data_IF_206153815412
#
_entry.id   IF_206153815412
#
_cell.length_a   1.000
_cell.length_b   1.000
_cell.length_c   1.000
_cell.angle_alpha   90.00
_cell.angle_beta   90.00
_cell.angle_gamma   90.00
#
_symmetry.space_group_name_H-M   'P 1'
#
loop_
_entity.id
_entity.type
_entity.pdbx_description
1 polymer ?
#
# COMPACT_ATOMS: atom_id res chain seq x y z
N UNK A 1 1.63 3.84 15.47
CA UNK A 1 0.69 3.42 15.01
C UNK A 1 -0.42 2.85 16.38
N UNK A 2 -1.88 3.15 16.24
CA UNK A 2 -3.08 3.04 17.38
C UNK A 2 -4.02 2.31 16.64
N UNK A 3 -4.60 1.59 17.44
CA UNK A 3 -5.73 0.84 17.00
C UNK A 3 -6.47 0.42 18.43
N UNK A 4 -7.70 0.85 17.91
CA UNK A 4 -9.21 1.29 18.70
C UNK A 4 -10.05 1.39 18.97
N UNK A 5 -11.04 2.05 19.55
CA UNK A 5 -12.06 2.72 19.44
C UNK A 5 -12.19 4.03 19.69
N UNK A 6 -12.21 4.62 18.59
CA UNK A 6 -11.87 6.21 18.09
C UNK A 6 -12.78 7.24 17.80
N UNK A 7 -13.01 8.28 18.73
CA UNK A 7 -14.56 9.26 18.33
C UNK A 7 -15.29 9.28 19.84
N UNK A 8 -16.16 10.10 19.74
CA UNK A 8 -16.55 11.06 20.46
C UNK A 8 -17.42 9.99 21.38
N UNK A 9 -17.98 10.02 22.53
CA UNK A 9 -19.26 9.19 23.41
C UNK A 9 -20.43 9.04 22.33
N UNK A 10 -20.59 7.82 22.25
CA UNK A 10 -22.22 7.50 21.84
C UNK A 10 -21.70 7.57 20.38
N UNK A 11 -20.44 7.72 19.42
CA UNK A 11 -20.22 7.74 18.26
C UNK A 11 -18.89 7.50 17.87
N UNK A 12 -18.47 6.01 18.33
CA UNK A 12 -17.14 5.68 18.13
C UNK A 12 -16.87 3.79 17.09
N UNK A 13 -15.91 4.38 16.92
CA UNK A 13 -15.37 3.40 16.06
C UNK A 13 -14.53 2.72 15.72
N UNK A 14 -14.41 1.41 15.96
CA UNK A 14 -13.45 0.63 15.95
C UNK A 14 -12.28 0.55 14.71
N UNK A 15 -10.68 1.34 14.96
CA UNK A 15 -10.15 1.61 13.72
C UNK A 15 -8.57 1.86 14.04
N UNK A 16 -7.71 1.95 13.19
CA UNK A 16 -6.89 2.38 12.92
C UNK A 16 -6.60 3.51 12.70
N UNK A 17 -5.08 4.28 13.17
CA UNK A 17 -4.84 5.95 12.80
C UNK A 17 -3.25 5.62 12.53
N UNK A 18 -2.48 5.94 12.28
CA UNK A 18 -1.35 5.81 11.99
C UNK A 18 -0.36 6.54 10.41
N UNK A 19 0.91 6.49 10.33
CA UNK A 19 1.46 6.08 8.91
C UNK A 19 1.48 5.55 8.24
N UNK A 20 1.17 4.42 8.51
CA UNK A 20 1.23 2.88 7.49
C UNK A 20 -0.28 3.11 6.84
N UNK A 21 -1.59 3.63 7.23
CA UNK A 21 -2.72 3.83 7.15
C UNK A 21 -2.96 5.33 6.07
N UNK A 22 -1.51 6.04 6.22
CA UNK A 22 -1.92 6.96 5.18
C UNK A 22 -0.98 6.53 3.83
N UNK A 23 0.11 5.81 3.66
CA UNK A 23 0.67 5.38 3.07
C UNK A 23 -0.01 4.56 2.38
N UNK A 24 -1.19 3.80 2.70
CA UNK A 24 -2.23 2.89 2.06
C UNK A 24 -2.79 3.77 0.89
N UNK A 25 -3.61 4.61 1.66
CA UNK A 25 -4.45 6.05 0.98
C UNK A 25 -3.31 6.76 0.01
N UNK A 26 -2.03 6.78 -0.06
CA UNK A 26 -1.11 7.58 -0.97
C UNK A 26 -0.93 6.44 -2.00
N UNK A 27 -0.41 5.51 -1.66
CA UNK A 27 -0.49 4.14 -2.73
C UNK A 27 -1.49 4.11 -3.65
N UNK A 28 -2.69 3.93 -2.90
CA UNK A 28 -3.74 3.53 -4.03
C UNK A 28 -3.90 4.79 -4.90
N UNK A 29 -3.83 6.04 -4.26
CA UNK A 29 -3.87 7.45 -5.26
C UNK A 29 -2.94 7.62 -6.64
N UNK A 30 -1.39 6.66 -6.04
CA UNK A 30 -0.41 6.82 -6.92
C UNK A 30 -0.56 5.91 -8.28
N UNK A 31 -1.59 4.72 -7.96
CA UNK A 31 -1.83 3.45 -8.69
C UNK A 31 -2.79 4.39 -9.87
N UNK A 32 -3.45 5.67 -9.88
CA UNK A 32 -4.23 6.49 -11.16
C UNK A 32 -3.23 6.80 -11.61
N UNK A 33 -1.91 7.65 -11.42
CA UNK A 33 -0.97 7.97 -12.17
C UNK A 33 -0.18 7.34 -12.74
N UNK A 34 0.52 5.69 -11.99
CA UNK A 34 0.93 4.77 -12.30
C UNK A 34 0.31 3.89 -12.96
N UNK A 35 -0.73 3.45 -13.29
CA UNK A 35 -2.12 2.38 -14.07
C UNK A 35 -1.38 3.33 -15.57
N UNK A 36 -0.79 2.14 -16.15
CA UNK A 36 -0.76 2.60 -17.56
C UNK A 36 -2.29 2.11 -18.59
N UNK A 37 -2.18 1.19 -19.06
CA UNK A 37 -3.57 0.71 -20.18
C UNK A 37 -4.12 -0.38 -19.36
N UNK A 38 -3.72 -0.38 -18.10
CA UNK A 38 -4.49 -1.32 -17.43
C UNK A 38 -5.52 -1.32 -16.67
N UNK A 39 -6.64 -1.62 -16.75
CA UNK A 39 -8.25 -1.54 -15.80
C UNK A 39 -7.68 -1.48 -14.37
N UNK A 40 -7.03 -2.35 -13.75
CA UNK A 40 -6.62 -2.26 -12.59
C UNK A 40 -5.18 -2.27 -12.38
N UNK A 41 -4.40 -1.61 -11.27
CA UNK A 41 -3.07 -1.63 -10.66
C UNK A 41 -3.04 -2.27 -9.20
N UNK A 42 -2.64 -2.96 -8.57
CA UNK A 42 -2.38 -3.20 -7.32
C UNK A 42 -0.73 -2.69 -7.22
N UNK A 43 -0.62 -1.50 -6.65
CA UNK A 43 0.65 -1.28 -6.15
C UNK A 43 0.69 -1.43 -4.28
N UNK A 44 2.06 -2.08 -3.70
CA UNK A 44 2.57 -2.57 -2.46
C UNK A 44 3.84 -1.78 -2.22
N UNK A 45 4.07 -1.62 -1.24
CA UNK A 45 5.45 -0.92 -0.71
C UNK A 45 6.44 -2.14 -0.03
N UNK A 46 7.36 -1.48 0.16
CA UNK A 46 8.95 -2.34 0.13
C UNK A 46 8.37 -3.69 1.11
N UNK A 47 7.50 -2.60 2.51
CA UNK A 47 7.81 -3.82 3.48
C UNK A 47 6.72 -5.01 3.31
N UNK A 48 5.76 -4.62 2.52
CA UNK A 48 4.67 -5.84 2.18
C UNK A 48 5.47 -6.23 1.26
N UNK A 49 5.74 -5.57 0.08
CA UNK A 49 6.78 -6.76 -0.82
C UNK A 49 7.52 -7.95 -0.03
N UNK A 50 8.33 -7.29 1.22
CA UNK A 50 9.20 -8.45 1.89
C UNK A 50 8.91 -9.24 2.34
N UNK A 51 7.25 -9.25 2.91
CA UNK A 51 6.48 -10.00 2.96
C UNK A 51 5.35 -11.60 2.40
N UNK A 52 5.43 -10.93 1.07
CA UNK A 52 5.35 -11.93 -0.11
C UNK A 52 6.18 -13.31 -0.26
N UNK A 53 5.29 -14.43 -0.99
CA UNK A 53 6.14 -15.82 -0.87
C UNK A 53 6.42 -15.12 -2.29
N UNK A 54 7.25 -16.88 -3.01
CA UNK A 54 7.98 -16.14 -4.28
C UNK A 54 6.82 -16.77 -5.43
N UNK A 55 5.69 -17.16 -4.81
CA UNK A 55 4.42 -17.33 -5.75
C UNK A 55 3.97 -16.14 -6.53
N UNK A 56 4.43 -14.69 -5.79
CA UNK A 56 3.72 -13.61 -6.09
C UNK A 56 4.87 -12.86 -7.19
N UNK A 57 4.40 -12.57 -8.68
CA UNK A 57 5.21 -11.52 -9.11
C UNK A 57 5.53 -10.23 -9.22
N UNK A 58 6.07 -9.56 -9.12
CA UNK A 58 6.65 -7.89 -8.61
C UNK A 58 7.74 -7.59 -9.43
N UNK A 59 6.82 -6.55 -9.76
CA UNK A 59 7.85 -4.82 -11.04
C UNK A 59 8.17 -3.92 -9.57
N UNK A 60 9.42 -3.58 -9.77
CA UNK A 60 9.67 -2.54 -8.81
C UNK A 60 9.79 -1.47 -9.55
N UNK A 61 8.97 -0.28 -9.09
CA UNK A 61 8.46 1.00 -9.94
C UNK A 61 9.36 2.00 -9.60
N UNK A 62 10.53 2.19 -8.54
CA UNK A 62 11.62 2.51 -7.68
C UNK A 62 11.08 3.32 -6.28
N UNK A 63 11.83 4.26 -5.30
CA UNK A 63 11.49 5.36 -4.60
C UNK A 63 10.58 6.19 -5.19
N UNK A 64 9.50 6.60 -4.11
CA UNK A 64 8.91 7.63 -4.32
C UNK A 64 8.61 8.37 -3.78
N UNK A 65 8.40 10.03 -3.56
CA UNK A 65 8.30 10.26 -2.37
C UNK A 65 6.38 10.64 -1.91
N UNK A 66 6.49 9.88 -0.73
CA UNK A 66 4.61 10.07 0.26
C UNK A 66 4.72 11.47 0.98
N UNK A 67 3.58 11.80 0.64
CA UNK A 67 3.52 13.13 1.14
C UNK A 67 2.94 12.85 2.58
N UNK A 68 3.96 13.85 3.69
CA UNK A 68 3.66 13.18 4.86
C UNK A 68 4.74 12.95 5.44
N UNK A 69 5.34 12.16 4.96
CA UNK A 69 6.81 11.41 5.55
C UNK A 69 8.05 11.96 5.19
N UNK A 70 8.77 11.88 6.45
CA UNK A 70 10.43 12.15 5.77
C UNK A 70 10.94 10.89 4.85
N UNK A 71 11.30 10.56 3.58
CA UNK A 71 12.09 9.87 2.82
C UNK A 71 10.79 9.81 2.07
N UNK A 72 11.61 8.41 0.57
CA UNK A 72 11.10 7.72 0.34
C UNK A 72 10.48 6.36 0.21
N UNK A 73 9.31 5.95 -0.45
CA UNK A 73 8.54 4.31 -0.06
C UNK A 73 9.14 3.44 -1.48
N UNK A 74 9.93 2.55 -0.97
CA UNK A 74 10.08 1.74 -2.52
C UNK A 74 8.70 1.27 -2.80
N UNK A 75 8.14 1.68 -4.11
CA UNK A 75 6.77 1.07 -4.44
C UNK A 75 7.17 -0.27 -5.48
N UNK A 76 6.48 -1.16 -5.10
CA UNK A 76 6.09 -2.29 -6.37
C UNK A 76 4.88 -2.54 -6.99
N UNK A 77 4.73 -2.74 -8.27
CA UNK A 77 3.54 -2.90 -8.72
C UNK A 77 3.49 -4.70 -8.63
N UNK A 78 2.30 -5.43 -8.29
CA UNK A 78 2.20 -6.64 -8.08
C UNK A 78 1.40 -7.23 -9.53
N UNK A 79 2.04 -8.08 -10.53
CA UNK A 79 1.90 -8.28 -11.81
C UNK A 79 1.36 -9.75 -11.64
N UNK A 80 1.44 -10.53 -11.00
CA UNK A 80 0.50 -12.11 -10.79
C UNK A 80 0.88 -12.92 -9.75
N UNK A 81 -0.33 -14.04 -9.76
CA UNK A 81 0.52 -15.22 -8.82
C UNK A 81 1.03 -16.40 -9.64
N UNK A 82 2.16 -17.01 -9.30
CA UNK A 82 2.64 -18.14 -10.26
C UNK A 82 1.56 -19.05 -10.33
N UNK A 83 0.87 -19.55 -11.22
CA UNK A 83 -0.01 -20.62 -10.99
C UNK A 83 0.78 -21.78 -9.91
N UNK A 84 -0.04 -22.30 -9.39
CA UNK A 84 0.14 -23.75 -8.59
C UNK A 84 0.81 -24.85 -9.71
N UNK A 85 1.60 -25.47 -9.41
CA UNK A 85 2.49 -26.68 -10.25
C UNK A 85 1.75 -27.93 -9.78
#
# INVERSE_FOLDING_TARGET
MVVGNIGAPGRTNYTIVGDTVNIGNRLEQLGKVLSRDEETTILISAETAALLGPEFEMESLGPRRVRGRNGEVEIFRLVGIKPAA
#
